data_IF_356361397636
#
_entry.id   IF_356361397636
#
_cell.length_a   1.000
_cell.length_b   1.000
_cell.length_c   1.000
_cell.angle_alpha   90.00
_cell.angle_beta   90.00
_cell.angle_gamma   90.00
#
_symmetry.space_group_name_H-M   'P 1'
#
loop_
_entity.id
_entity.type
_entity.pdbx_description
1 polymer ?
#
# COMPACT_ATOMS: atom_id res chain seq x y z
N UNK A 1 -16.79 34.01 -53.62
CA UNK A 1 -15.62 33.46 -53.35
C UNK A 1 -15.79 33.03 -51.74
N UNK A 2 -16.13 32.06 -50.98
CA UNK A 2 -16.28 31.48 -49.66
C UNK A 2 -14.41 31.51 -49.28
N UNK A 3 -14.81 31.82 -48.09
CA UNK A 3 -13.33 31.44 -47.62
C UNK A 3 -13.50 30.91 -46.26
N UNK A 4 -12.86 29.51 -45.93
CA UNK A 4 -13.52 28.60 -45.00
C UNK A 4 -12.61 28.64 -44.03
N UNK A 5 -12.52 29.36 -43.06
CA UNK A 5 -11.59 29.29 -41.35
C UNK A 5 -11.73 28.24 -40.63
N UNK A 6 -10.42 27.19 -40.91
CA UNK A 6 -10.45 26.09 -40.06
C UNK A 6 -10.32 26.45 -38.94
N UNK A 7 -10.53 26.60 -38.17
CA UNK A 7 -10.27 26.98 -36.71
C UNK A 7 -9.41 25.79 -36.42
N UNK A 8 -8.31 25.37 -35.87
CA UNK A 8 -7.50 23.61 -35.52
C UNK A 8 -7.93 24.43 -33.91
N UNK A 9 -8.56 23.35 -33.23
CA UNK A 9 -8.57 23.53 -31.66
C UNK A 9 -7.69 22.53 -31.13
N UNK A 10 -6.42 22.78 -30.62
CA UNK A 10 -5.09 21.68 -30.17
C UNK A 10 -5.51 21.97 -28.73
N UNK A 11 -6.00 21.05 -28.83
CA UNK A 11 -5.98 20.61 -27.18
C UNK A 11 -4.96 20.17 -26.38
N UNK A 12 -3.81 20.68 -25.29
CA UNK A 12 -3.36 20.49 -24.62
C UNK A 12 -3.74 20.21 -23.41
N UNK A 13 -4.13 18.61 -23.46
CA UNK A 13 -3.89 18.17 -22.05
C UNK A 13 -2.78 17.67 -21.04
N UNK A 14 -2.73 18.94 -19.90
CA UNK A 14 -1.57 18.95 -18.62
C UNK A 14 -1.62 18.13 -18.03
N UNK A 15 -1.32 16.52 -18.36
CA UNK A 15 -1.18 15.46 -17.11
C UNK A 15 -0.68 16.28 -15.91
N UNK A 16 -1.24 16.73 -14.91
CA UNK A 16 -0.77 17.06 -13.29
C UNK A 16 -0.39 15.20 -13.23
N UNK A 17 0.82 15.54 -12.32
CA UNK A 17 0.98 14.21 -11.72
C UNK A 17 0.69 14.21 -10.48
N UNK A 18 0.00 13.17 -10.03
CA UNK A 18 -0.69 13.27 -8.56
C UNK A 18 0.71 13.03 -7.79
N UNK A 19 0.32 12.93 -6.30
CA UNK A 19 0.96 12.24 -5.67
C UNK A 19 0.92 11.00 -5.29
N UNK A 20 1.75 9.62 -4.55
CA UNK A 20 1.85 8.77 -4.36
C UNK A 20 2.35 8.03 -3.33
N UNK A 21 2.04 7.00 -2.86
CA UNK A 21 2.78 6.67 -1.89
C UNK A 21 2.79 4.66 -2.03
N UNK A 22 3.62 4.29 -2.06
CA UNK A 22 3.72 2.59 -2.17
C UNK A 22 4.58 2.31 -1.24
N UNK A 23 4.19 0.87 -0.73
CA UNK A 23 4.86 0.06 0.08
C UNK A 23 4.80 -1.57 -0.13
N UNK A 24 5.86 -2.07 -0.16
CA UNK A 24 6.64 -3.48 0.10
C UNK A 24 7.03 -4.28 1.28
N UNK A 25 6.43 -5.23 1.43
CA UNK A 25 5.15 -5.90 1.14
C UNK A 25 3.89 -5.25 1.33
N UNK A 26 2.50 -5.47 0.83
CA UNK A 26 1.51 -5.09 0.71
C UNK A 26 0.17 -6.31 1.84
N UNK A 27 1.05 -7.19 1.85
CA UNK A 27 0.19 -8.42 2.43
C UNK A 27 1.26 -8.67 3.62
N UNK A 28 0.45 -9.19 3.91
CA UNK A 28 1.26 -9.40 5.75
C UNK A 28 0.74 -11.39 5.82
N UNK A 29 1.17 -11.97 6.21
CA UNK A 29 0.53 -13.37 6.07
C UNK A 29 1.06 -13.94 7.77
N UNK A 30 -0.11 -13.90 8.62
CA UNK A 30 -0.26 -14.28 9.77
C UNK A 30 -0.01 -16.03 10.12
N UNK A 31 0.01 -16.44 10.90
CA UNK A 31 0.16 -18.22 11.05
C UNK A 31 -1.02 -18.68 12.15
N UNK A 32 -1.24 -19.62 12.26
CA UNK A 32 -2.78 -19.95 13.49
C UNK A 32 -1.85 -20.02 14.78
N UNK A 33 -0.21 -20.07 14.85
CA UNK A 33 0.47 -19.74 15.79
C UNK A 33 0.60 -18.59 16.28
N UNK A 34 0.49 -16.97 15.47
CA UNK A 34 0.91 -16.16 15.66
C UNK A 34 0.24 -14.86 14.94
N UNK A 35 -0.16 -14.20 15.95
CA UNK A 35 -1.50 -12.98 15.86
C UNK A 35 -1.01 -12.07 15.01
N UNK A 36 -0.05 -11.70 15.03
CA UNK A 36 0.68 -10.38 14.17
C UNK A 36 1.65 -10.60 13.53
N UNK A 37 1.84 -10.21 12.39
CA UNK A 37 3.25 -10.44 11.68
C UNK A 37 4.50 -9.09 11.59
N UNK A 38 5.67 -9.68 12.19
CA UNK A 38 6.97 -8.62 12.49
C UNK A 38 7.46 -8.61 10.92
N UNK A 39 7.32 -7.47 10.21
CA UNK A 39 7.80 -7.70 8.46
C UNK A 39 8.99 -6.03 8.82
N UNK A 40 9.44 -5.96 7.98
CA UNK A 40 10.28 -4.57 7.14
C UNK A 40 9.47 -4.17 6.02
N UNK A 41 9.06 -2.95 6.61
CA UNK A 41 8.29 -2.42 5.26
C UNK A 41 9.24 -1.20 4.50
N UNK A 42 9.23 -1.38 3.57
CA UNK A 42 9.95 -0.28 2.30
C UNK A 42 8.68 0.08 1.76
N UNK A 43 8.83 1.79 2.49
CA UNK A 43 7.79 3.02 1.36
C UNK A 43 8.65 3.77 0.39
N UNK A 44 7.96 3.69 -0.57
CA UNK A 44 8.84 4.54 -1.46
C UNK A 44 7.43 5.92 -2.02
N UNK A 45 7.36 7.09 -1.99
CA UNK A 45 6.57 7.78 -2.23
C UNK A 45 7.30 9.29 -2.83
N UNK A 46 6.46 9.68 -3.86
CA UNK A 46 6.52 10.84 -4.62
C UNK A 46 5.21 11.69 -4.28
N UNK A 47 5.66 13.10 -4.85
CA UNK A 47 4.61 14.14 -4.55
C UNK A 47 4.22 14.67 -5.98
N UNK A 48 3.47 15.74 -5.93
CA UNK A 48 3.16 16.64 -7.22
C UNK A 48 4.50 17.32 -7.74
N UNK A 49 4.06 18.50 -6.35
CA UNK A 49 6.14 19.18 -5.96
C UNK A 49 6.15 19.57 -4.59
N UNK A 50 7.25 19.57 -4.78
CA UNK A 50 8.29 19.66 -3.64
C UNK A 50 7.56 20.47 -2.07
N UNK A 51 7.25 19.64 -1.04
CA UNK A 51 6.53 20.13 0.66
C UNK A 51 7.46 19.47 1.49
N UNK A 52 6.69 19.71 2.36
CA UNK A 52 6.91 19.06 3.64
C UNK A 52 5.46 18.07 3.39
N UNK A 53 6.36 16.62 4.40
CA UNK A 53 5.24 15.73 4.69
C UNK A 53 5.66 15.20 5.38
N UNK A 54 5.11 13.81 6.42
CA UNK A 54 4.73 13.22 7.49
C UNK A 54 4.19 11.71 7.21
N UNK A 55 4.72 10.41 7.19
CA UNK A 55 4.25 9.44 6.87
C UNK A 55 3.54 9.13 8.46
N UNK A 56 2.42 8.68 8.33
CA UNK A 56 1.48 8.46 9.48
C UNK A 56 1.38 6.86 9.29
N UNK A 57 1.28 6.18 10.88
CA UNK A 57 0.65 4.81 10.59
C UNK A 57 -0.64 5.09 11.57
N UNK A 58 -1.87 5.09 11.28
CA UNK A 58 -3.23 5.49 11.55
C UNK A 58 -2.80 7.00 11.80
N UNK A 59 -3.14 7.27 13.42
CA UNK A 59 -2.68 8.48 14.25
C UNK A 59 -1.68 8.70 14.34
N UNK A 60 -0.40 7.26 14.64
CA UNK A 60 1.15 7.95 14.84
C UNK A 60 1.77 8.25 13.87
N UNK A 61 2.36 9.21 13.73
CA UNK A 61 3.13 9.28 13.09
C UNK A 61 4.95 9.07 13.25
N UNK A 62 5.47 8.66 12.60
CA UNK A 62 6.43 8.00 11.82
C UNK A 62 7.57 8.82 11.59
N UNK A 63 7.86 9.17 10.57
CA UNK A 63 8.82 10.34 10.27
C UNK A 63 8.42 11.47 9.14
N UNK A 64 9.12 12.47 9.22
CA UNK A 64 8.42 13.72 8.53
C UNK A 64 10.22 14.55 7.50
N UNK A 65 9.61 14.81 6.36
CA UNK A 65 10.83 14.95 5.61
C UNK A 65 10.07 16.42 5.14
N UNK A 66 11.19 17.30 5.07
CA UNK A 66 11.10 19.02 4.61
C UNK A 66 11.19 19.00 3.15
N UNK A 67 10.12 20.33 2.65
CA UNK A 67 10.98 20.90 1.26
C UNK A 67 11.31 19.52 0.55
N UNK A 68 10.73 18.52 0.23
CA UNK A 68 10.92 17.30 -0.80
C UNK A 68 9.63 16.87 -1.70
N UNK A 69 10.20 16.43 -2.59
CA UNK A 69 9.58 15.73 -3.58
C UNK A 69 9.36 14.40 -3.95
N UNK A 70 9.93 13.51 -3.08
CA UNK A 70 10.13 12.08 -2.83
C UNK A 70 10.97 11.65 -1.96
N UNK A 71 10.79 10.43 -1.45
CA UNK A 71 11.74 10.24 -0.09
C UNK A 71 11.36 8.46 0.03
N UNK A 72 12.42 7.41 0.71
CA UNK A 72 11.91 6.55 1.31
C UNK A 72 12.21 6.09 2.67
N UNK A 73 11.87 4.98 3.06
CA UNK A 73 11.85 4.70 4.52
C UNK A 73 11.85 2.93 4.81
N UNK A 74 12.53 2.10 4.98
CA UNK A 74 12.66 0.99 5.75
C UNK A 74 12.16 1.03 7.21
N UNK A 75 11.12 0.45 7.37
CA UNK A 75 10.69 0.76 8.84
C UNK A 75 9.90 -0.99 9.51
N UNK A 76 10.38 -1.25 10.54
CA UNK A 76 10.17 -2.25 10.85
C UNK A 76 8.18 -2.29 11.95
N UNK A 77 7.83 -3.19 11.21
CA UNK A 77 6.26 -2.81 11.83
C UNK A 77 5.98 -4.64 12.61
N UNK A 78 5.05 -4.23 13.11
CA UNK A 78 4.18 -4.92 13.68
C UNK A 78 2.74 -4.81 13.62
N UNK A 79 2.10 -5.97 12.15
CA UNK A 79 1.41 -5.72 11.90
C UNK A 79 0.37 -6.62 12.23
N UNK A 80 -0.69 -6.47 13.21
CA UNK A 80 -2.31 -7.63 13.39
C UNK A 80 -3.59 -7.42 13.13
N UNK A 81 -3.94 -6.23 12.36
CA UNK A 81 -5.02 -5.92 11.70
C UNK A 81 -4.58 -5.21 10.30
N UNK A 82 -5.30 -5.19 9.27
CA UNK A 82 -5.14 -3.88 8.47
C UNK A 82 -5.34 -2.66 8.43
N UNK A 83 -3.48 -1.93 8.23
CA UNK A 83 -3.46 -0.78 8.81
C UNK A 83 -3.02 0.00 7.71
N UNK A 84 -3.44 1.54 7.87
CA UNK A 84 -3.72 2.73 6.90
C UNK A 84 -2.50 3.13 7.03
N UNK A 85 -1.29 3.64 6.26
CA UNK A 85 -0.37 4.54 5.99
C UNK A 85 -0.71 5.71 5.06
N UNK A 86 -0.40 6.86 5.50
CA UNK A 86 -1.16 8.15 5.23
C UNK A 86 0.16 9.21 4.91
N UNK A 87 0.43 9.74 3.91
CA UNK A 87 0.95 10.85 3.56
C UNK A 87 0.41 12.05 3.57
N UNK A 88 0.65 12.82 5.08
CA UNK A 88 0.13 14.15 5.10
C UNK A 88 1.22 15.33 5.09
N UNK A 89 0.62 16.86 4.79
CA UNK A 89 1.26 17.59 4.98
C UNK A 89 1.17 18.29 6.44
N UNK A 90 2.18 18.50 7.55
CA UNK A 90 1.50 18.93 8.92
C UNK A 90 1.17 20.36 9.29
N UNK A 91 1.11 20.84 7.85
CA UNK A 91 1.25 22.55 8.09
C UNK A 91 -0.89 22.36 7.87
N UNK A 92 -0.57 21.80 7.11
CA UNK A 92 -2.33 21.64 6.39
C UNK A 92 -3.29 20.49 6.68
N UNK A 93 -3.01 19.99 7.50
CA UNK A 93 -3.52 18.18 7.47
C UNK A 93 -4.28 17.69 6.20
N UNK A 94 -3.95 17.75 4.59
CA UNK A 94 -4.02 17.69 3.96
C UNK A 94 -3.37 15.80 3.65
N UNK A 95 -4.08 15.17 3.84
CA UNK A 95 -3.82 13.87 3.44
C UNK A 95 -3.69 13.80 1.78
N UNK A 96 -2.29 13.21 1.45
CA UNK A 96 -1.38 13.43 0.01
C UNK A 96 -1.57 12.05 -0.62
N UNK A 97 -1.38 11.10 -0.10
CA UNK A 97 -1.84 9.94 -0.71
C UNK A 97 -2.17 8.85 0.89
N UNK A 98 -2.58 7.47 0.25
CA UNK A 98 -2.78 6.80 1.09
C UNK A 98 -1.92 5.71 0.92
N UNK A 99 -1.76 4.50 1.72
CA UNK A 99 -1.84 2.69 1.33
C UNK A 99 -2.54 2.17 2.25
N UNK A 100 -3.07 0.92 2.25
CA UNK A 100 -3.33 -0.05 3.32
C UNK A 100 -2.66 -1.69 2.44
N UNK A 101 -1.99 -1.83 4.08
CA UNK A 101 -1.85 -3.19 4.18
C UNK A 101 -2.27 -4.23 4.60
N UNK A 102 -2.84 -5.14 3.82
CA UNK A 102 -4.24 -6.31 3.97
C UNK A 102 -2.89 -7.42 5.02
N UNK A 103 -3.96 -8.29 5.80
CA UNK A 103 -3.35 -9.10 6.69
C UNK A 103 -3.95 -10.62 6.09
N UNK A 104 -3.33 -11.19 5.84
CA UNK A 104 -3.98 -12.92 5.45
C UNK A 104 -3.60 -14.23 6.29
N UNK A 105 -4.18 -15.09 7.02
CA UNK A 105 -4.22 -15.91 7.43
C UNK A 105 -3.91 -17.21 6.48
N UNK A 106 -1.99 -17.74 6.84
CA UNK A 106 -2.12 -19.11 6.51
C UNK A 106 -2.91 -20.32 6.70
N UNK A 107 -4.09 -20.41 6.12
CA UNK A 107 -4.64 -21.49 6.28
C UNK A 107 -3.76 -22.64 6.26
N UNK A 108 -3.13 -23.64 6.88
CA UNK A 108 -2.50 -24.86 6.96
C UNK A 108 -3.54 -25.67 6.98
N UNK A 109 -4.64 -25.59 5.11
CA UNK A 109 -5.61 -26.61 4.62
C UNK A 109 -5.02 -28.15 5.47
N UNK A 110 -5.09 -28.59 6.26
CA UNK A 110 -5.72 -29.98 7.28
C UNK A 110 -6.10 -30.95 6.29
N UNK A 111 -5.76 -31.25 5.20
CA UNK A 111 -5.80 -32.33 4.23
C UNK A 111 -5.60 -33.61 5.30
N UNK A 112 -7.29 -33.77 5.81
CA UNK A 112 -7.87 -35.08 6.80
C UNK A 112 -7.68 -36.12 4.60
N UNK A 113 -6.28 -36.77 4.79
CA UNK A 113 -6.36 -37.67 4.50
C UNK A 113 -7.36 -38.54 4.65
N UNK A 114 -8.35 -38.73 4.24
CA UNK A 114 -9.40 -39.84 4.16
C UNK A 114 -8.38 -41.23 4.22
N UNK A 115 -8.29 -41.77 5.48
CA UNK A 115 -7.36 -43.00 5.33
C UNK A 115 -8.92 -43.97 5.35
N UNK A 116 -8.69 -44.27 3.98
CA UNK A 116 -10.36 -45.57 3.21
C UNK A 116 -9.91 -46.45 4.70
N UNK A 117 -11.32 -46.57 5.32
CA UNK A 117 -10.95 -47.85 6.27
C UNK A 117 -11.11 -49.09 5.88
N UNK A 118 -11.46 -49.63 4.43
CA UNK A 118 -11.15 -50.60 3.99
C UNK A 118 -10.31 -51.24 2.80
N UNK A 119 -9.54 -52.06 3.01
CA UNK A 119 -9.01 -52.78 2.57
C UNK A 119 -8.22 -53.75 3.47
N UNK A 120 -8.79 -54.72 4.23
CA UNK A 120 -8.19 -55.82 4.98
C UNK A 120 -8.82 -56.90 5.46
N UNK A 121 -9.86 -57.16 4.44
CA UNK A 121 -10.65 -58.64 4.40
C UNK A 121 -9.28 -59.48 4.61
N UNK A 122 -8.91 -59.84 5.72
CA UNK A 122 -8.63 -61.12 5.68
C UNK A 122 -9.24 -62.79 6.07
N UNK A 123 -9.51 -63.36 5.43
CA UNK A 123 -9.55 -64.82 5.64
C UNK A 123 -9.67 -65.58 4.21
#
# INVERSE_FOLDING_TARGET
MLVVLAASFFSNASVAKASSLNVSPKVCVVSEQQEFCDLELKFKWQLSAASDVCLYQQDTQLQCWQGVKKGQLSYKARVQVETIYSLINPHTGVSLASVQIEVQTAYAKKKHRLRSPWSFFLI
#
